data_IF_901162327529
#
_entry.id   IF_901162327529
#
_cell.length_a   1.000
_cell.length_b   1.000
_cell.length_c   1.000
_cell.angle_alpha   90.00
_cell.angle_beta   90.00
_cell.angle_gamma   90.00
#
_symmetry.space_group_name_H-M   'P 1'
#
loop_
_entity.id
_entity.type
_entity.pdbx_description
1 polymer ?
#
# COMPACT_ATOMS: atom_id res chain seq x y z
N UNK A 1 -0.28 -3.33 -9.62
CA UNK A 1 0.23 -3.04 -8.99
C UNK A 1 1.63 -3.34 -9.11
N UNK A 2 2.54 -2.53 -9.20
CA UNK A 2 3.66 -2.49 -9.23
C UNK A 2 5.07 -2.97 -8.39
N UNK A 3 5.48 -3.91 -8.29
CA UNK A 3 6.45 -4.79 -7.06
C UNK A 3 7.04 -3.78 -6.34
N UNK A 4 7.26 -2.63 -6.53
CA UNK A 4 8.22 -1.67 -6.08
C UNK A 4 6.88 -1.25 -4.77
N UNK A 5 6.03 -0.77 -5.09
CA UNK A 5 4.90 -0.18 -4.91
C UNK A 5 4.35 -0.89 -4.04
N UNK A 6 4.08 -2.26 -3.88
CA UNK A 6 4.01 -3.23 -3.12
C UNK A 6 4.30 -3.38 -2.24
N UNK A 7 5.89 -4.04 -2.34
CA UNK A 7 6.70 -3.77 -1.46
C UNK A 7 7.00 -2.28 -0.47
N UNK A 8 6.85 -1.51 -0.63
CA UNK A 8 6.74 -0.09 0.33
C UNK A 8 5.67 0.15 1.43
N UNK A 9 4.34 -0.79 0.50
CA UNK A 9 3.01 -0.70 1.22
C UNK A 9 3.08 -1.72 2.38
N UNK A 10 3.38 -2.92 1.92
CA UNK A 10 3.85 -4.06 3.09
C UNK A 10 4.96 -3.43 4.24
N UNK A 11 6.03 -2.74 4.08
CA UNK A 11 6.41 -2.38 4.82
C UNK A 11 5.94 -1.11 5.96
N UNK A 12 5.12 -0.26 5.24
CA UNK A 12 3.98 0.99 5.95
C UNK A 12 3.33 0.33 6.62
N UNK A 13 2.57 -0.65 6.24
CA UNK A 13 1.82 -1.37 7.38
C UNK A 13 2.51 -1.99 8.29
N UNK A 14 3.22 -3.14 8.41
CA UNK A 14 3.70 -4.06 9.04
C UNK A 14 4.97 -4.09 9.35
N UNK A 15 6.12 -2.83 8.69
CA UNK A 15 6.72 -2.80 9.22
C UNK A 15 7.85 -3.07 10.85
N UNK A 16 7.21 -1.95 11.75
CA UNK A 16 7.31 -2.11 12.80
C UNK A 16 6.85 -3.46 13.81
N UNK A 17 6.47 -4.59 13.01
CA UNK A 17 6.83 -5.73 13.70
C UNK A 17 7.88 -6.57 13.51
N UNK A 18 8.61 -6.04 12.69
CA UNK A 18 10.19 -6.69 12.29
C UNK A 18 10.99 -5.72 13.24
N UNK A 19 12.09 -6.87 13.66
CA UNK A 19 13.50 -6.37 14.71
C UNK A 19 13.64 -4.92 13.95
N UNK A 20 14.41 -4.60 15.30
CA UNK A 20 15.24 -3.10 14.34
C UNK A 20 16.42 -3.61 13.34
N UNK A 21 17.26 -4.71 13.30
CA UNK A 21 17.98 -4.99 12.71
C UNK A 21 17.27 -4.96 11.14
N UNK A 22 16.62 -5.72 11.44
CA UNK A 22 15.87 -6.15 9.60
C UNK A 22 15.08 -4.50 9.55
N UNK A 23 14.71 -3.76 10.10
CA UNK A 23 13.90 -2.80 9.58
C UNK A 23 14.99 -1.66 8.66
N UNK A 24 16.28 -1.80 9.71
CA UNK A 24 16.88 -0.67 9.11
C UNK A 24 17.74 -1.08 7.55
N UNK A 25 18.10 -2.91 7.47
CA UNK A 25 18.40 -3.39 6.50
C UNK A 25 17.38 -3.37 5.26
N UNK A 26 16.34 -3.64 5.54
CA UNK A 26 14.97 -3.70 4.72
C UNK A 26 14.66 -2.21 4.34
N UNK A 27 14.85 -1.07 5.37
CA UNK A 27 14.17 0.26 4.77
C UNK A 27 15.32 0.43 3.69
N UNK A 28 17.14 0.50 4.05
CA UNK A 28 18.07 0.50 2.92
C UNK A 28 17.80 -0.26 1.49
N UNK A 29 16.82 -1.11 1.25
CA UNK A 29 16.90 -1.69 -0.16
C UNK A 29 15.65 -1.51 0.04
N UNK A 30 14.70 -1.17 0.24
CA UNK A 30 13.16 -0.90 -0.14
C UNK A 30 13.35 0.78 -0.58
N UNK A 31 13.18 1.77 0.85
CA UNK A 31 13.22 2.60 0.64
C UNK A 31 14.14 3.61 0.29
N UNK A 32 15.72 3.39 0.41
CA UNK A 32 16.35 3.70 0.42
C UNK A 32 17.28 3.78 -1.23
N UNK A 33 16.84 2.68 -1.61
CA UNK A 33 17.26 2.24 -3.30
C UNK A 33 18.42 1.62 -3.15
N UNK A 34 19.55 1.18 -1.97
CA UNK A 34 20.76 0.76 -2.17
C UNK A 34 20.61 -0.62 -2.30
N UNK A 35 21.55 -0.99 -3.33
CA UNK A 35 21.80 -2.16 -3.85
C UNK A 35 22.26 -3.35 -2.63
N UNK A 36 22.12 -4.33 -2.73
CA UNK A 36 22.92 -5.48 -1.54
C UNK A 36 24.30 -5.29 -2.00
N UNK A 37 25.27 -4.89 -2.49
CA UNK A 37 26.60 -4.77 -2.29
C UNK A 37 27.06 -3.55 -1.43
N UNK A 38 25.52 -2.35 -1.40
CA UNK A 38 25.50 -0.83 -0.50
C UNK A 38 25.88 -1.26 1.07
N UNK A 39 24.68 -2.05 0.91
CA UNK A 39 23.89 -2.48 2.29
C UNK A 39 25.27 -3.40 2.61
N UNK A 40 25.73 -3.82 2.51
CA UNK A 40 26.47 -5.44 2.85
C UNK A 40 27.65 -4.11 3.23
N UNK A 41 28.78 -3.52 2.40
CA UNK A 41 29.73 -2.74 2.96
C UNK A 41 29.12 -1.62 4.15
N UNK A 42 28.01 -1.08 4.28
CA UNK A 42 27.86 -0.08 5.01
C UNK A 42 27.64 -0.38 6.70
N UNK A 43 26.84 -1.52 6.79
CA UNK A 43 26.60 -2.22 7.84
C UNK A 43 27.43 -3.35 7.79
N UNK A 44 29.14 -3.91 7.09
CA UNK A 44 30.11 -4.11 7.93
C UNK A 44 29.52 -6.11 7.64
N UNK A 45 28.87 -6.69 6.86
CA UNK A 45 28.28 -8.07 7.07
C UNK A 45 28.28 -8.56 5.33
N UNK A 46 27.76 -9.85 5.19
CA UNK A 46 28.65 -10.09 3.80
C UNK A 46 27.12 -9.46 2.75
N UNK A 47 27.02 -9.64 1.66
CA UNK A 47 26.57 -9.49 0.21
C UNK A 47 25.30 -11.17 0.53
N UNK A 48 25.54 -11.54 1.06
CA UNK A 48 24.40 -12.81 1.07
C UNK A 48 23.92 -12.73 2.27
N UNK A 49 24.21 -12.52 3.65
CA UNK A 49 23.91 -11.67 4.64
C UNK A 49 22.49 -10.81 4.49
N UNK A 50 22.83 -9.92 3.65
CA UNK A 50 21.92 -8.71 3.65
C UNK A 50 20.77 -9.38 2.54
N UNK A 51 20.81 -10.00 1.64
CA UNK A 51 20.58 -11.27 0.78
C UNK A 51 19.19 -11.89 1.28
N UNK A 52 20.15 -12.94 2.45
CA UNK A 52 18.57 -13.52 3.39
C UNK A 52 18.37 -12.81 4.16
N UNK A 53 18.33 -11.46 5.12
CA UNK A 53 17.74 -10.91 5.66
C UNK A 53 16.30 -10.12 4.70
N UNK A 54 16.95 -9.61 3.49
CA UNK A 54 15.95 -8.74 2.54
C UNK A 54 15.26 -10.00 2.45
N UNK A 55 14.73 -10.91 1.78
CA UNK A 55 14.51 -12.13 1.27
C UNK A 55 13.41 -12.51 2.78
N UNK A 56 13.85 -13.02 3.92
CA UNK A 56 13.07 -13.24 5.28
C UNK A 56 12.47 -12.05 5.66
N UNK A 57 12.18 -10.71 5.33
CA UNK A 57 11.52 -9.39 5.69
C UNK A 57 10.78 -9.87 4.91
N UNK A 58 11.40 -9.85 3.60
CA UNK A 58 9.97 -10.01 2.34
C UNK A 58 8.86 -10.91 2.76
N UNK A 59 9.00 -12.10 3.18
CA UNK A 59 8.57 -13.16 3.48
C UNK A 59 7.48 -13.10 4.39
N UNK A 60 8.05 -11.93 5.90
CA UNK A 60 7.63 -12.08 6.72
C UNK A 60 6.20 -11.16 6.64
N UNK A 61 6.74 -10.16 5.86
CA UNK A 61 5.66 -9.15 5.63
C UNK A 61 4.47 -9.21 4.59
N UNK A 62 4.64 -10.24 3.61
CA UNK A 62 3.90 -10.92 2.88
C UNK A 62 2.94 -12.20 3.90
N UNK A 63 3.68 -13.36 4.46
CA UNK A 63 2.47 -13.70 5.42
C UNK A 63 1.63 -12.84 6.74
N UNK A 64 1.98 -11.73 6.92
CA UNK A 64 1.42 -10.65 7.55
C UNK A 64 0.33 -10.11 6.76
N UNK A 65 0.18 -10.05 5.44
CA UNK A 65 -0.47 -9.53 4.45
C UNK A 65 -1.53 -10.61 4.26
N UNK A 66 -1.22 -11.87 3.92
CA UNK A 66 -1.48 -13.16 3.56
C UNK A 66 -2.93 -13.22 4.83
N UNK A 67 -2.49 -13.26 6.03
CA UNK A 67 -3.60 -13.19 7.23
C UNK A 67 -4.02 -12.02 7.55
N UNK A 68 -3.61 -10.72 7.28
CA UNK A 68 -4.77 -9.50 7.63
C UNK A 68 -5.34 -8.67 6.44
N UNK A 69 -4.56 -8.93 5.60
CA UNK A 69 -5.11 -8.12 4.60
C UNK A 69 -5.44 -6.29 4.67
N UNK A 70 -4.23 -5.79 5.30
CA UNK A 70 -4.48 -4.68 5.59
C UNK A 70 -4.22 -3.42 4.13
N UNK A 71 -3.33 -4.39 3.24
CA UNK A 71 -2.63 -3.02 2.21
C UNK A 71 -3.87 -3.43 1.43
N UNK A 72 -4.30 -5.08 1.11
CA UNK A 72 -5.72 -5.24 -0.08
C UNK A 72 -6.72 -4.50 0.14
N UNK A 73 -7.27 -4.00 1.64
CA UNK A 73 -8.55 -3.37 1.96
C UNK A 73 -7.79 -1.92 1.76
N UNK A 74 -6.67 -1.73 1.72
CA UNK A 74 -6.01 0.44 1.83
C UNK A 74 -6.28 0.25 0.29
N UNK A 75 -5.62 -0.48 -0.51
CA UNK A 75 -6.08 -0.15 -1.93
C UNK A 75 -7.54 -0.22 -2.51
N UNK A 76 -8.43 -1.21 -2.06
CA UNK A 76 -9.52 -1.04 -2.68
C UNK A 76 -10.45 0.52 -2.15
N UNK A 77 -9.53 0.43 -0.70
CA UNK A 77 -10.66 1.77 -0.20
C UNK A 77 -10.31 3.00 -0.86
N UNK A 78 -8.78 2.86 -1.32
CA UNK A 78 -8.55 4.41 -2.51
C UNK A 78 -9.26 4.37 -3.96
N UNK A 79 -9.21 3.03 -3.98
CA UNK A 79 -10.20 2.91 -5.56
C UNK A 79 -11.47 3.58 -5.40
N UNK A 80 -12.06 3.35 -4.28
CA UNK A 80 -13.72 3.59 -4.01
C UNK A 80 -13.85 5.03 -3.72
N UNK A 81 -12.83 5.92 -2.99
CA UNK A 81 -12.58 7.52 -2.92
C UNK A 81 -12.29 7.74 -4.09
N UNK A 82 -11.46 7.14 -5.17
CA UNK A 82 -11.62 8.10 -6.14
C UNK A 82 -12.05 7.79 -7.28
N UNK A 83 -13.22 6.65 -7.29
CA UNK A 83 -14.81 6.54 -7.59
C UNK A 83 -15.81 7.94 -7.23
N UNK A 84 -15.76 7.65 -5.51
CA UNK A 84 -16.70 9.35 -5.06
C UNK A 84 -16.21 10.64 -5.35
N UNK A 85 -15.32 10.51 -5.54
CA UNK A 85 -14.27 11.58 -6.29
C UNK A 85 -14.84 11.86 -7.16
N UNK A 86 -14.82 11.32 -8.59
CA UNK A 86 -14.89 11.34 -9.24
C UNK A 86 -16.65 11.50 -9.82
N UNK A 87 -17.37 10.89 -9.19
CA UNK A 87 -18.79 11.45 -9.06
C UNK A 87 -19.37 12.33 -8.59
N UNK A 88 -18.50 13.05 -7.31
CA UNK A 88 -18.40 14.24 -7.06
C UNK A 88 -18.22 15.66 -7.70
N UNK A 89 -17.13 15.21 -8.87
CA UNK A 89 -17.27 16.01 -9.86
C UNK A 89 -18.04 16.43 -10.77
N UNK A 90 -18.75 14.79 -11.06
CA UNK A 90 -19.87 15.01 -12.06
C UNK A 90 -20.82 16.09 -11.69
N UNK A 91 -21.28 15.92 -10.21
CA UNK A 91 -22.14 16.60 -9.57
C UNK A 91 -21.90 17.77 -10.09
N UNK A 92 -20.83 18.24 -9.78
CA UNK A 92 -20.20 20.16 -9.90
C UNK A 92 -20.23 20.36 -11.88
N UNK A 93 -20.32 19.73 -12.40
CA UNK A 93 -20.06 19.72 -13.52
C UNK A 93 -21.13 19.50 -14.43
N UNK A 94 -22.22 19.14 -13.93
CA UNK A 94 -23.64 18.69 -14.37
C UNK A 94 -24.69 19.38 -13.73
N UNK A 95 -24.60 20.28 -12.97
CA UNK A 95 -25.95 20.71 -11.92
C UNK A 95 -27.03 20.76 -12.63
N UNK A 96 -27.22 21.36 -13.92
CA UNK A 96 -28.27 21.56 -14.82
C UNK A 96 -29.05 19.82 -14.85
N UNK A 97 -28.30 18.65 -15.23
CA UNK A 97 -28.65 17.72 -15.46
C UNK A 97 -29.45 17.07 -13.75
N UNK A 98 -30.42 16.92 -13.53
CA UNK A 98 -31.39 16.47 -11.94
C UNK A 98 -30.76 15.35 -11.86
N UNK A 99 -31.04 14.54 -12.90
CA UNK A 99 -31.44 12.79 -13.05
C UNK A 99 -29.80 12.12 -13.23
N UNK A 100 -28.70 13.16 -13.97
CA UNK A 100 -27.34 12.66 -13.67
C UNK A 100 -27.35 12.91 -12.00
N UNK A 101 -27.64 14.15 -11.44
CA UNK A 101 -26.74 14.43 -10.56
C UNK A 101 -27.54 13.37 -9.10
N UNK A 102 -29.11 12.52 -9.34
CA UNK A 102 -29.38 12.17 -8.56
C UNK A 102 -28.34 10.56 -8.87
N UNK A 103 -28.45 10.36 -9.82
CA UNK A 103 -27.51 8.86 -10.03
C UNK A 103 -26.16 9.13 -9.56
N UNK A 104 -25.08 9.89 -9.72
CA UNK A 104 -23.76 9.95 -8.99
C UNK A 104 -24.16 10.01 -7.52
N UNK A 105 -25.29 10.87 -6.78
CA UNK A 105 -25.23 10.51 -5.29
C UNK A 105 -25.91 9.12 -5.06
N UNK A 106 -26.51 8.59 -5.80
CA UNK A 106 -26.74 7.27 -5.23
C UNK A 106 -25.91 6.24 -5.22
N UNK A 107 -24.63 6.71 -6.48
CA UNK A 107 -23.41 6.08 -6.63
C UNK A 107 -22.62 6.03 -5.32
N UNK A 108 -22.53 7.73 -5.26
CA UNK A 108 -21.62 7.69 -4.01
C UNK A 108 -21.92 7.24 -2.77
N UNK A 109 -23.53 7.09 -2.18
CA UNK A 109 -23.92 6.48 -1.37
C UNK A 109 -23.77 4.81 -1.08
N UNK A 110 -23.51 4.51 -2.44
CA UNK A 110 -23.13 2.89 -2.43
C UNK A 110 -21.97 2.55 -2.02
N UNK A 111 -20.85 3.34 -2.71
CA UNK A 111 -19.62 3.28 -2.92
C UNK A 111 -19.08 3.91 -1.42
N UNK A 112 -19.51 4.61 -0.52
CA UNK A 112 -19.48 5.37 0.77
C UNK A 112 -20.04 3.38 1.74
N UNK A 113 -21.17 3.10 1.63
CA UNK A 113 -21.59 1.67 2.64
C UNK A 113 -20.40 0.49 2.30
N UNK A 114 -19.69 0.48 1.12
CA UNK A 114 -19.41 -0.70 0.91
C UNK A 114 -17.75 -0.56 1.49
N UNK A 115 -17.50 0.88 1.20
CA UNK A 115 -15.93 1.27 2.34
C UNK A 115 -16.17 0.76 3.80
N UNK A 116 -17.71 1.33 4.36
CA UNK A 116 -17.75 1.08 6.03
C UNK A 116 -18.02 -0.52 5.75
N UNK A 117 -18.93 -1.50 5.19
CA UNK A 117 -18.82 -2.79 5.32
C UNK A 117 -17.64 -3.50 5.30
N UNK A 118 -16.10 -3.29 4.71
CA UNK A 118 -14.97 -3.81 4.86
C UNK A 118 -14.74 -3.65 5.99
#
# INVERSE_FOLDING_TARGET
MEKFIEEALLYDFYGELLTEHQKLIYEDFVLNDLSLSEIAEDREISRQGVYDIVRRCRKQLQGYEAKLHLVAKFIHTKERVAEINHYANEILEHQEDHQRMIECINRIEMLSNTIVEE
#
